data_IF_274553162591
#
_entry.id   IF_274553162591
#
_cell.length_a   1.000
_cell.length_b   1.000
_cell.length_c   1.000
_cell.angle_alpha   90.00
_cell.angle_beta   90.00
_cell.angle_gamma   90.00
#
_symmetry.space_group_name_H-M   'P 1'
#
loop_
_entity.id
_entity.type
_entity.pdbx_description
1 polymer ?
#
# COMPACT_ATOMS: atom_id res chain seq x y z
N UNK A 1 -16.30 8.42 -12.00
CA UNK A 1 -15.92 8.66 -10.30
C UNK A 1 -15.30 6.65 -10.50
N UNK A 2 -13.94 7.16 -10.16
CA UNK A 2 -13.43 5.75 -10.26
C UNK A 2 -12.15 5.84 -9.35
N UNK A 3 -11.89 4.52 -8.38
CA UNK A 3 -10.81 4.42 -7.45
C UNK A 3 -9.93 3.64 -7.98
N UNK A 4 -8.80 3.69 -8.04
CA UNK A 4 -7.90 2.44 -8.95
C UNK A 4 -6.60 1.82 -7.79
N UNK A 5 -7.18 0.60 -7.28
CA UNK A 5 -5.48 0.19 -6.23
C UNK A 5 -5.01 -0.85 -7.00
N UNK A 6 -3.25 -0.16 -6.39
CA UNK A 6 -2.38 -1.17 -7.40
C UNK A 6 -1.45 -1.99 -6.45
N UNK A 7 -2.15 -2.83 -5.91
CA UNK A 7 -0.75 -3.68 -5.66
C UNK A 7 0.22 -4.30 -6.89
N UNK A 8 1.12 -4.31 -5.86
CA UNK A 8 2.72 -5.34 -6.88
C UNK A 8 3.76 -5.75 -6.19
N UNK A 9 4.32 -6.43 -6.67
CA UNK A 9 5.44 -7.14 -6.54
C UNK A 9 6.49 -6.25 -6.12
N UNK A 10 7.46 -6.88 -5.57
CA UNK A 10 8.80 -5.63 -4.59
C UNK A 10 9.47 -5.57 -6.24
N UNK A 11 9.87 -4.20 -6.64
CA UNK A 11 10.80 -3.91 -7.38
C UNK A 11 10.59 -4.20 -9.05
N UNK A 12 8.77 -4.14 -9.00
CA UNK A 12 8.44 -4.22 -10.33
C UNK A 12 8.20 -3.36 -10.96
N UNK A 13 8.81 -1.90 -10.63
CA UNK A 13 8.25 -0.81 -11.06
C UNK A 13 6.80 -0.07 -10.92
N UNK A 14 6.29 -0.98 -10.18
CA UNK A 14 4.77 -0.74 -9.96
C UNK A 14 4.37 1.03 -8.88
N UNK A 15 5.37 1.37 -8.78
CA UNK A 15 4.90 2.79 -8.21
C UNK A 15 5.08 3.79 -9.37
N UNK A 16 6.03 3.42 -10.30
CA UNK A 16 6.30 4.58 -10.74
C UNK A 16 4.90 4.31 -12.39
N UNK A 17 4.77 3.33 -12.45
CA UNK A 17 3.45 3.06 -13.20
C UNK A 17 1.99 3.60 -12.54
N UNK A 18 2.15 3.52 -11.08
CA UNK A 18 0.73 4.36 -10.62
C UNK A 18 0.57 5.74 -10.63
N UNK A 19 2.02 6.12 -10.73
CA UNK A 19 2.32 7.56 -10.61
C UNK A 19 1.62 8.12 -11.89
N UNK A 20 2.37 7.30 -13.42
CA UNK A 20 1.82 7.60 -14.81
C UNK A 20 0.47 7.19 -14.81
N UNK A 21 -0.30 6.27 -14.35
CA UNK A 21 -1.74 6.26 -14.90
C UNK A 21 -2.58 7.78 -14.06
N UNK A 22 -2.03 7.70 -12.99
CA UNK A 22 -2.88 8.75 -12.31
C UNK A 22 -2.42 10.19 -12.98
N UNK A 23 -1.29 10.52 -13.59
CA UNK A 23 -1.11 12.14 -14.36
C UNK A 23 -1.81 11.49 -15.80
N UNK A 24 -1.98 10.21 -16.61
CA UNK A 24 -2.61 10.43 -18.02
C UNK A 24 -4.12 10.33 -17.55
N UNK A 25 -4.43 9.83 -16.48
CA UNK A 25 -6.22 9.92 -16.00
C UNK A 25 -6.96 10.88 -15.01
N UNK A 26 -5.43 12.10 -14.60
CA UNK A 26 -5.64 13.67 -13.94
C UNK A 26 -6.49 12.83 -13.06
N UNK A 27 -6.00 11.73 -12.28
CA UNK A 27 -5.99 11.46 -10.86
C UNK A 27 -5.05 11.57 -9.45
N UNK A 28 -5.31 11.76 -8.44
CA UNK A 28 -4.46 11.92 -7.32
C UNK A 28 -3.65 10.60 -7.18
N UNK A 29 -2.27 10.32 -7.35
CA UNK A 29 -1.87 9.16 -6.83
C UNK A 29 -1.65 9.95 -4.78
N UNK A 30 -1.81 8.70 -4.30
CA UNK A 30 -1.89 8.06 -2.87
C UNK A 30 -1.48 6.60 -2.57
N UNK A 31 -0.76 6.88 -1.43
CA UNK A 31 0.41 5.81 -1.24
C UNK A 31 1.02 6.02 0.67
N UNK A 32 2.36 6.50 0.55
CA UNK A 32 1.95 6.04 1.80
C UNK A 32 1.04 7.23 3.09
N UNK A 33 1.06 8.56 2.50
CA UNK A 33 0.31 9.53 2.88
C UNK A 33 -0.94 8.82 3.44
N UNK A 34 -1.62 7.53 3.24
CA UNK A 34 -2.30 6.85 4.39
C UNK A 34 -2.17 6.94 5.68
N UNK A 35 -1.15 5.85 5.37
CA UNK A 35 0.17 5.37 6.50
C UNK A 35 0.13 7.14 7.48
N UNK A 36 0.50 8.01 7.29
CA UNK A 36 1.12 8.94 8.00
C UNK A 36 -0.20 9.41 8.59
N UNK A 37 -1.21 9.90 7.77
CA UNK A 37 -2.62 10.48 8.22
C UNK A 37 -3.07 9.65 9.59
N UNK A 38 -2.85 8.35 9.76
CA UNK A 38 -3.28 7.32 10.18
C UNK A 38 -2.62 7.43 11.74
N UNK A 39 -1.03 7.92 11.00
CA UNK A 39 -0.21 7.74 12.30
C UNK A 39 -0.42 9.09 13.13
N UNK A 40 -0.69 10.26 12.59
CA UNK A 40 -1.19 12.12 12.93
C UNK A 40 -2.65 11.60 13.72
N UNK A 41 -3.49 10.94 13.02
CA UNK A 41 -4.70 11.17 13.84
C UNK A 41 -4.75 10.20 14.79
N UNK A 42 -4.00 9.19 15.32
CA UNK A 42 -4.29 8.21 15.93
C UNK A 42 -3.20 8.41 16.90
N UNK A 43 -2.21 8.95 16.84
CA UNK A 43 -0.75 9.06 17.55
C UNK A 43 0.16 8.24 17.82
N UNK A 44 0.56 7.41 16.58
CA UNK A 44 0.57 6.09 16.63
C UNK A 44 1.80 5.94 15.35
N UNK A 45 3.58 5.70 16.15
CA UNK A 45 4.26 5.38 15.47
C UNK A 45 4.25 4.75 13.62
N UNK A 46 4.24 5.41 12.91
CA UNK A 46 4.06 4.73 11.25
C UNK A 46 4.55 3.70 11.07
N UNK A 47 5.96 3.27 12.25
CA UNK A 47 6.32 1.93 12.12
C UNK A 47 5.39 0.78 12.77
N UNK A 48 4.66 0.80 13.36
CA UNK A 48 4.00 0.17 14.24
C UNK A 48 2.63 -0.18 13.63
N UNK A 49 2.42 0.63 12.43
CA UNK A 49 0.96 0.26 11.69
C UNK A 49 1.77 -0.13 10.64
N UNK A 50 3.19 -0.05 9.88
CA UNK A 50 3.84 -0.85 8.70
C UNK A 50 3.78 -2.19 9.45
N UNK A 51 4.46 -2.54 10.41
CA UNK A 51 4.69 -3.95 11.33
C UNK A 51 3.02 -5.01 11.05
N UNK A 52 1.92 -3.96 11.45
CA UNK A 52 0.73 -4.66 11.75
C UNK A 52 0.03 -5.25 10.76
N UNK A 53 0.32 -4.69 9.20
CA UNK A 53 0.15 -5.36 8.15
C UNK A 53 1.34 -5.91 7.47
N UNK A 54 2.47 -6.30 7.74
CA UNK A 54 3.41 -7.08 7.37
C UNK A 54 3.87 -8.27 8.21
N UNK A 55 3.57 -8.68 9.47
CA UNK A 55 3.92 -9.29 10.20
C UNK A 55 2.81 -10.13 10.62
N UNK A 56 3.26 -11.26 10.59
CA UNK A 56 2.40 -12.52 11.03
C UNK A 56 2.67 -12.27 12.62
N UNK A 57 1.25 -12.48 13.33
CA UNK A 57 0.96 -12.62 14.44
C UNK A 57 1.89 -13.34 15.17
N UNK A 58 3.04 -13.10 16.33
CA UNK A 58 3.49 -13.42 17.44
C UNK A 58 2.21 -14.10 18.10
N UNK A 59 2.36 -15.01 19.09
CA UNK A 59 1.60 -16.09 19.77
C UNK A 59 0.99 -14.94 21.10
N UNK A 60 2.22 -13.98 20.96
CA UNK A 60 1.76 -13.00 22.08
C UNK A 60 1.04 -11.64 21.49
N UNK A 61 1.23 -11.13 20.49
CA UNK A 61 -0.07 -10.58 19.38
C UNK A 61 -1.39 -10.63 19.43
N UNK A 62 -1.39 -12.40 19.25
CA UNK A 62 -2.94 -12.84 18.56
C UNK A 62 -3.32 -12.23 20.16
N UNK A 63 -3.18 -12.72 21.46
CA UNK A 63 -3.89 -12.25 22.41
C UNK A 63 -4.08 -10.96 22.96
N UNK A 64 -3.54 -9.83 21.88
CA UNK A 64 -3.24 -8.42 21.98
C UNK A 64 -4.19 -7.88 20.99
N UNK A 65 -5.20 -7.18 20.98
CA UNK A 65 -6.04 -6.42 20.14
C UNK A 65 -5.10 -5.56 19.11
N UNK A 66 -4.12 -4.95 19.34
CA UNK A 66 -3.45 -4.17 18.79
C UNK A 66 -2.82 -4.29 17.63
N UNK A 67 -2.94 -5.35 16.95
CA UNK A 67 -2.86 -5.43 15.52
C UNK A 67 -3.74 -5.12 14.50
N UNK A 68 -5.45 -5.67 15.31
CA UNK A 68 -6.66 -5.00 14.12
C UNK A 68 -7.17 -3.87 15.14
N UNK A 69 -6.74 -3.22 16.01
CA UNK A 69 -6.91 -2.16 15.78
C UNK A 69 -5.98 -1.04 15.04
N UNK A 70 -4.69 -1.49 15.08
CA UNK A 70 -3.88 -0.31 13.67
C UNK A 70 -4.40 -1.01 12.32
N UNK A 71 -4.81 -2.02 12.06
CA UNK A 71 -5.54 -2.27 10.90
C UNK A 71 -6.86 -1.22 10.79
N UNK A 72 -7.97 -1.32 11.59
CA UNK A 72 -8.48 -0.95 11.48
C UNK A 72 -8.16 1.01 11.31
N UNK A 73 -7.52 1.61 12.23
CA UNK A 73 -6.92 2.80 11.55
C UNK A 73 -6.45 3.13 10.14
N UNK A 74 -5.97 2.42 9.84
CA UNK A 74 -5.00 2.33 8.25
C UNK A 74 -6.39 2.16 7.53
N UNK A 75 -7.28 1.20 7.60
CA UNK A 75 -8.20 1.04 6.72
C UNK A 75 -9.43 2.66 7.03
N UNK A 76 -9.55 3.25 8.27
CA UNK A 76 -10.10 4.53 8.07
C UNK A 76 -9.43 5.69 7.15
N UNK A 77 -8.50 5.69 7.22
CA UNK A 77 -7.86 6.70 6.83
C UNK A 77 -7.51 6.55 5.29
N UNK A 78 -7.75 5.56 4.25
CA UNK A 78 -7.79 4.69 3.58
C UNK A 78 -8.97 5.32 2.74
N UNK A 79 -10.30 4.85 3.65
CA UNK A 79 -11.28 4.71 3.20
C UNK A 79 -11.59 6.70 3.61
N UNK A 80 -11.56 7.31 4.32
CA UNK A 80 -11.37 9.32 4.04
C UNK A 80 -10.48 9.39 2.81
N UNK A 81 -9.18 9.15 2.89
CA UNK A 81 -8.85 9.36 1.70
C UNK A 81 -9.29 9.32 0.13
N UNK A 82 -10.36 8.24 -0.33
CA UNK A 82 -10.96 7.95 -1.39
C UNK A 82 -11.98 8.34 -1.79
N UNK A 83 -12.44 9.08 -0.47
CA UNK A 83 -14.04 9.55 -1.06
C UNK A 83 -13.96 10.91 -1.72
N UNK A 84 -12.82 11.27 -2.21
CA UNK A 84 -13.09 12.45 -2.99
C UNK A 84 -12.48 11.98 -4.32
N UNK A 85 -12.87 10.80 -4.37
CA UNK A 85 -12.57 9.99 -5.92
C UNK A 85 -11.75 10.56 -6.60
N UNK A 86 -11.60 9.48 -7.78
CA UNK A 86 -10.23 9.87 -8.44
C UNK A 86 -9.14 9.57 -8.18
N UNK A 87 -8.65 8.56 -7.39
CA UNK A 87 -7.43 8.33 -6.66
C UNK A 87 -7.03 6.97 -7.37
N UNK A 88 -5.41 7.34 -7.83
CA UNK A 88 -5.04 5.46 -7.56
C UNK A 88 -3.86 5.74 -6.02
N UNK A 89 -4.56 4.67 -5.36
CA UNK A 89 -4.00 4.18 -4.47
C UNK A 89 -3.22 3.28 -4.64
N UNK A 90 -1.54 2.86 -4.53
CA UNK A 90 -0.45 1.85 -4.77
C UNK A 90 -0.26 1.41 -3.09
N UNK A 91 -0.91 1.85 -2.29
CA UNK A 91 -0.60 1.19 -1.07
C UNK A 91 -0.68 -0.31 -0.33
N UNK A 92 -0.49 -0.25 0.65
CA UNK A 92 -0.27 -1.60 1.36
C UNK A 92 -1.78 -2.07 1.61
N UNK A 93 -2.08 -3.45 1.04
CA UNK A 93 -3.64 -3.82 1.81
C UNK A 93 -5.22 -2.88 1.01
N UNK A 94 -5.07 -2.22 0.48
CA UNK A 94 -5.87 -1.31 -0.71
C UNK A 94 -6.73 -2.42 -0.95
N UNK A 95 -6.78 -3.47 -1.78
CA UNK A 95 -7.58 -4.49 -2.60
C UNK A 95 -8.39 -4.77 -1.50
N UNK A 96 -7.57 -5.33 -0.35
CA UNK A 96 -8.67 -5.94 0.87
C UNK A 96 -9.52 -4.78 1.88
N UNK A 97 -9.02 -3.75 2.12
CA UNK A 97 -10.03 -2.90 2.40
C UNK A 97 -11.05 -2.09 1.73
N UNK A 98 -10.78 -2.20 0.37
CA UNK A 98 -11.59 -1.91 -0.60
C UNK A 98 -12.41 -2.75 -1.00
N UNK A 99 -12.54 -4.08 -0.38
CA UNK A 99 -13.63 -5.27 -0.88
C UNK A 99 -15.06 -5.26 -1.10
N UNK A 100 -16.01 -5.37 -1.92
CA UNK A 100 -17.33 -5.03 -1.79
C UNK A 100 -17.36 -3.66 -2.44
N UNK A 101 -16.88 -2.38 -2.58
CA UNK A 101 -16.92 -1.28 -3.16
C UNK A 101 -17.04 -1.38 -4.75
N UNK A 102 -17.97 -1.16 -5.14
CA UNK A 102 -18.46 -1.62 -6.56
C UNK A 102 -17.54 -0.36 -7.88
N UNK A 103 -17.29 0.65 -7.35
CA UNK A 103 -16.59 1.59 -8.56
C UNK A 103 -14.81 1.77 -8.32
N UNK A 104 -14.22 0.10 -7.54
CA UNK A 104 -12.68 0.17 -7.59
C UNK A 104 -12.68 -0.55 -8.27
N UNK A 105 -11.61 -0.18 -9.27
CA UNK A 105 -10.63 -1.09 -9.92
C UNK A 105 -9.82 -1.74 -9.11
N UNK A 106 -9.52 -3.14 -9.49
CA UNK A 106 -8.22 -3.85 -8.64
C UNK A 106 -7.18 -4.18 -9.80
N UNK A 107 -6.29 -3.45 -9.50
CA UNK A 107 -4.96 -4.46 -10.06
C UNK A 107 -4.16 -4.97 -9.63
N UNK A 108 -3.13 -5.82 -10.48
CA UNK A 108 -2.22 -6.21 -9.43
C UNK A 108 -0.76 -6.15 -10.36
N UNK A 109 0.34 -6.03 -10.33
CA UNK A 109 1.65 -5.75 -11.62
C UNK A 109 2.32 -6.31 -10.38
N UNK A 110 2.79 -7.39 -11.96
CA UNK A 110 3.86 -8.89 -11.66
C UNK A 110 5.07 -8.39 -12.63
N UNK A 111 6.41 -8.91 -11.97
CA UNK A 111 7.37 -8.97 -13.15
C UNK A 111 8.32 -10.18 -12.37
N UNK A 112 8.91 -10.97 -13.68
CA UNK A 112 9.93 -11.79 -13.48
C UNK A 112 10.71 -11.60 -12.64
N UNK A 113 11.05 -12.55 -11.81
CA UNK A 113 12.13 -12.66 -10.67
C UNK A 113 13.55 -12.41 -11.42
N UNK A 114 14.00 -12.48 -12.66
CA UNK A 114 15.24 -11.71 -12.63
C UNK A 114 15.18 -10.27 -13.45
N UNK A 115 14.11 -9.68 -13.73
CA UNK A 115 13.83 -8.50 -14.12
C UNK A 115 14.06 -7.79 -12.71
N UNK A 116 12.78 -7.89 -11.25
CA UNK A 116 13.30 -7.78 -10.05
C UNK A 116 14.55 -7.81 -9.36
N UNK A 117 15.09 -8.77 -9.40
CA UNK A 117 16.46 -8.88 -8.99
C UNK A 117 17.49 -7.59 -9.41
N UNK A 118 17.39 -7.41 -11.10
CA UNK A 118 18.04 -6.81 -11.63
C UNK A 118 17.43 -5.00 -11.33
N UNK A 119 16.61 -5.25 -11.09
CA UNK A 119 15.78 -3.73 -10.60
C UNK A 119 16.35 -3.20 -8.97
N UNK A 120 16.47 -4.61 -8.09
CA UNK A 120 16.69 -4.37 -7.14
C UNK A 120 18.34 -3.70 -6.52
N UNK A 121 19.03 -4.82 -7.66
CA UNK A 121 20.60 -4.09 -7.54
C UNK A 121 20.98 -3.00 -7.69
N UNK A 122 19.96 -2.59 -9.11
CA UNK A 122 20.11 -1.25 -9.36
C UNK A 122 19.78 -0.42 -8.23
N UNK A 123 19.12 -0.32 -7.29
CA UNK A 123 18.40 0.88 -6.65
C UNK A 123 19.16 0.86 -5.03
N UNK A 124 19.46 -0.69 -4.59
CA UNK A 124 19.91 -0.55 -3.61
C UNK A 124 21.78 -0.63 -3.69
N UNK A 125 21.85 -0.77 -5.42
CA UNK A 125 23.72 -0.67 -5.10
C UNK A 125 24.46 -1.92 -4.52
N UNK A 126 23.52 -2.47 -4.46
CA UNK A 126 24.62 -4.20 -3.89
C UNK A 126 25.00 -4.67 -5.08
N UNK A 127 25.15 -6.02 -4.79
CA UNK A 127 26.28 -7.15 -6.15
C UNK A 127 25.23 -8.12 -6.35
N UNK A 128 25.02 -8.89 -7.20
CA UNK A 128 23.87 -9.90 -7.62
C UNK A 128 24.33 -11.02 -6.68
N UNK A 129 25.43 -11.04 -5.55
CA UNK A 129 25.97 -12.27 -4.40
C UNK A 129 25.49 -11.97 -2.89
N UNK A 130 24.78 -10.66 -2.87
CA UNK A 130 24.33 -10.20 -1.59
C UNK A 130 22.62 -10.36 -1.87
#
# INVERSE_FOLDING_TARGET
>A
MTIITISRDSYSKGSELAEKVAEELGYHCIARKVLLEASEEYNIPEIKLIRALHDSPSIFERLSLGKEKYISYIKHALLNSVKENNIVYHGLAGQFFLKGVSHVLKVRIIADMEDRVKEEIKREKITEKE
#
